data_IF_975883344585
#
_entry.id   IF_975883344585
#
_cell.length_a   1.000
_cell.length_b   1.000
_cell.length_c   1.000
_cell.angle_alpha   90.00
_cell.angle_beta   90.00
_cell.angle_gamma   90.00
#
_symmetry.space_group_name_H-M   'P 1'
#
loop_
_entity.id
_entity.type
_entity.pdbx_description
1 polymer ?
#
# COMPACT_ATOMS: atom_id res chain seq x y z
N UNK A 1 9.25 -12.42 -17.76
CA UNK A 1 8.30 -11.79 -17.23
C UNK A 1 6.97 -11.41 -17.94
N UNK A 2 6.87 -10.84 -19.06
CA UNK A 2 6.42 -9.87 -19.50
C UNK A 2 5.20 -11.02 -20.79
N UNK A 3 6.14 -11.82 -21.59
CA UNK A 3 5.71 -12.92 -22.17
C UNK A 3 4.63 -14.17 -21.38
N UNK A 4 5.43 -14.54 -20.53
CA UNK A 4 4.57 -15.65 -19.50
C UNK A 4 3.59 -14.71 -18.78
N UNK A 5 2.94 -13.46 -18.63
CA UNK A 5 2.08 -13.41 -18.36
C UNK A 5 1.19 -13.06 -19.08
N UNK A 6 1.62 -12.35 -20.54
CA UNK A 6 0.76 -12.04 -21.36
C UNK A 6 0.02 -13.59 -22.41
N UNK A 7 0.36 -14.64 -21.60
CA UNK A 7 0.04 -16.00 -21.87
C UNK A 7 -0.74 -17.11 -21.21
N UNK A 8 -1.12 -16.37 -19.76
CA UNK A 8 -1.74 -16.76 -18.39
C UNK A 8 -3.15 -16.80 -18.65
N UNK A 9 -3.85 -17.55 -18.74
CA UNK A 9 -5.32 -17.90 -18.15
C UNK A 9 -6.23 -17.30 -17.04
N UNK A 10 -6.85 -16.10 -16.39
CA UNK A 10 -7.65 -16.22 -15.57
C UNK A 10 -7.28 -15.16 -14.93
N UNK A 11 -6.58 -13.93 -15.70
CA UNK A 11 -6.74 -12.58 -15.49
C UNK A 11 -6.21 -11.98 -16.53
N UNK A 12 -6.69 -10.88 -16.75
CA UNK A 12 -6.38 -9.56 -17.99
C UNK A 12 -5.10 -9.13 -17.05
N UNK A 13 -4.32 -8.79 -18.28
CA UNK A 13 -2.68 -8.46 -18.40
C UNK A 13 -2.93 -7.21 -18.79
N UNK A 14 -2.90 -5.81 -18.08
CA UNK A 14 -2.80 -4.71 -19.29
C UNK A 14 -1.28 -4.52 -18.83
N UNK A 15 -0.45 -4.75 -18.91
CA UNK A 15 0.95 -4.30 -19.77
C UNK A 15 1.74 -4.13 -18.54
N UNK A 16 2.93 -3.54 -19.06
CA UNK A 16 3.60 -2.59 -17.63
C UNK A 16 3.39 -1.64 -17.28
N UNK A 17 3.39 -1.28 -16.20
CA UNK A 17 3.16 -0.10 -15.21
C UNK A 17 4.83 0.66 -15.05
N UNK A 18 4.88 1.93 -15.27
CA UNK A 18 6.26 2.73 -15.10
C UNK A 18 6.23 3.19 -13.84
N UNK A 19 6.97 4.10 -13.33
CA UNK A 19 6.96 4.16 -11.77
C UNK A 19 6.00 5.62 -11.72
N UNK A 20 6.40 6.31 -12.55
CA UNK A 20 5.15 7.59 -12.24
C UNK A 20 3.97 7.17 -12.41
N UNK A 21 3.66 6.08 -12.97
CA UNK A 21 1.94 5.54 -12.87
C UNK A 21 1.60 4.66 -11.86
N UNK A 22 2.36 4.24 -10.86
CA UNK A 22 2.25 3.31 -9.97
C UNK A 22 1.35 3.88 -9.40
N UNK A 23 0.72 5.11 -8.86
CA UNK A 23 -0.32 5.37 -8.19
C UNK A 23 -1.75 5.73 -9.15
N UNK A 24 -1.61 5.87 -10.17
CA UNK A 24 -2.79 6.75 -11.12
C UNK A 24 -2.84 4.81 -12.22
N UNK A 25 -2.54 3.88 -11.72
CA UNK A 25 -2.85 2.43 -12.77
C UNK A 25 -4.17 2.40 -13.00
N UNK A 26 -4.73 1.62 -13.75
CA UNK A 26 -5.94 0.79 -13.39
C UNK A 26 -5.75 -0.20 -13.05
N UNK A 27 -4.58 -0.84 -13.16
CA UNK A 27 -4.11 -2.47 -12.56
C UNK A 27 -4.48 -2.44 -10.89
N UNK A 28 -5.25 -3.39 -10.73
CA UNK A 28 -5.41 -4.22 -9.25
C UNK A 28 -3.96 -4.86 -8.46
N UNK A 29 -3.29 -4.89 -9.43
CA UNK A 29 -2.34 -6.20 -8.65
C UNK A 29 -0.93 -5.47 -9.68
N UNK A 30 0.19 -5.20 -9.09
CA UNK A 30 1.73 -4.22 -9.87
C UNK A 30 2.26 -5.36 -9.64
N UNK A 31 2.94 -6.26 -10.43
CA UNK A 31 3.78 -7.48 -9.66
C UNK A 31 5.54 -6.65 -10.31
N UNK A 32 6.27 -6.84 -8.95
CA UNK A 32 7.79 -5.96 -9.30
C UNK A 32 8.57 -7.56 -8.54
N UNK A 33 10.03 -6.95 -8.37
CA UNK A 33 11.10 -7.82 -7.45
C UNK A 33 11.33 -7.31 -6.03
N UNK A 34 11.32 -7.29 -4.97
CA UNK A 34 10.89 -7.07 -3.75
C UNK A 34 11.74 -5.61 -3.79
N UNK A 35 12.96 -5.99 -4.27
CA UNK A 35 14.35 -4.21 -4.01
C UNK A 35 13.17 -3.39 -4.73
N UNK A 36 13.02 -3.45 -6.07
CA UNK A 36 12.39 -2.52 -6.82
C UNK A 36 10.60 -1.86 -6.55
N UNK A 37 10.33 -2.83 -5.72
CA UNK A 37 8.69 -2.61 -4.74
C UNK A 37 8.77 -1.76 -3.32
N UNK A 38 10.25 -2.48 -2.79
CA UNK A 38 10.28 -1.79 -1.96
C UNK A 38 11.04 -0.59 -1.57
N UNK A 39 11.64 -0.31 -2.72
CA UNK A 39 12.18 1.06 -3.09
C UNK A 39 11.02 2.56 -3.45
N UNK A 40 10.23 1.49 -4.55
CA UNK A 40 9.11 2.49 -4.96
C UNK A 40 7.98 2.95 -3.78
N UNK A 41 7.76 1.85 -2.88
CA UNK A 41 7.19 2.11 -1.37
C UNK A 41 7.48 3.31 -0.88
N UNK A 42 8.88 3.18 0.10
CA UNK A 42 9.28 3.77 0.90
C UNK A 42 9.68 5.59 0.03
N UNK A 43 9.90 5.44 -1.22
CA UNK A 43 9.98 6.57 -1.85
C UNK A 43 8.29 7.63 -2.17
N UNK A 44 7.84 6.58 -1.85
CA UNK A 44 6.21 7.60 -2.10
C UNK A 44 5.92 7.85 -0.69
N UNK A 45 6.20 6.68 0.33
CA UNK A 45 5.75 6.93 1.91
C UNK A 45 6.80 8.53 2.20
N UNK A 46 8.15 8.09 1.76
CA UNK A 46 8.74 9.61 2.25
C UNK A 46 8.73 10.87 1.25
N UNK A 47 7.67 10.59 0.12
CA UNK A 47 7.34 11.86 -0.48
C UNK A 47 6.50 12.61 -0.29
N UNK A 48 5.38 11.12 -0.02
CA UNK A 48 4.10 12.00 1.19
C UNK A 48 4.14 12.56 2.08
N UNK A 49 5.46 12.23 3.12
CA UNK A 49 5.38 12.82 4.10
C UNK A 49 6.40 14.04 3.52
N UNK A 50 7.60 14.53 2.88
CA UNK A 50 7.81 15.81 2.73
C UNK A 50 7.25 16.88 2.39
N UNK A 51 6.06 16.42 1.04
CA UNK A 51 4.88 17.38 0.98
C UNK A 51 4.05 17.51 2.05
N UNK A 52 3.48 16.94 3.34
CA UNK A 52 2.83 17.41 4.38
C UNK A 52 3.57 18.62 4.92
N UNK A 53 4.94 18.21 5.13
CA UNK A 53 6.03 18.46 5.42
C UNK A 53 5.59 20.36 5.32
N UNK A 54 6.15 20.39 3.80
CA UNK A 54 5.96 21.87 3.22
C UNK A 54 4.70 22.38 3.24
N UNK A 55 3.73 21.71 3.01
CA UNK A 55 1.93 22.21 3.24
C UNK A 55 2.07 22.86 4.34
N UNK A 56 2.77 22.09 5.68
CA UNK A 56 2.49 22.68 6.95
C UNK A 56 3.54 23.82 7.07
N UNK A 57 4.60 23.77 7.15
CA UNK A 57 5.38 25.14 6.72
C UNK A 57 5.01 26.37 6.14
N UNK A 58 4.19 26.23 5.03
CA UNK A 58 3.90 27.23 4.05
C UNK A 58 2.76 27.88 4.91
N UNK A 59 1.29 26.99 5.39
CA UNK A 59 0.43 27.17 6.51
C UNK A 59 0.95 27.66 7.40
N UNK A 60 1.96 27.79 8.38
CA UNK A 60 2.32 28.61 9.37
C UNK A 60 2.90 29.94 8.85
N UNK A 61 3.72 29.87 7.43
CA UNK A 61 4.16 30.89 7.58
C UNK A 61 3.34 32.12 6.51
N UNK A 62 1.75 31.56 5.77
CA UNK A 62 1.45 32.57 5.34
C UNK A 62 -0.15 32.51 6.63
N UNK A 63 -0.20 32.09 7.51
CA UNK A 63 -0.96 32.57 8.72
C UNK A 63 -2.50 31.35 7.98
N UNK A 64 -2.25 30.60 7.08
CA UNK A 64 -3.55 30.03 6.93
C UNK A 64 -3.38 28.30 7.02
N UNK A 65 -3.36 28.08 8.23
CA UNK A 65 -3.17 26.16 8.69
C UNK A 65 -4.48 26.33 8.29
N UNK A 66 -5.79 27.42 8.53
CA UNK A 66 -7.54 26.33 8.31
C UNK A 66 -7.70 26.42 7.50
N UNK A 67 -7.29 26.67 6.38
CA UNK A 67 -6.92 26.15 4.92
C UNK A 67 -6.49 24.92 4.62
N UNK A 68 -5.59 24.80 4.85
CA UNK A 68 -4.16 23.92 4.57
C UNK A 68 -4.40 22.56 5.09
N UNK A 69 -5.12 22.97 6.53
CA UNK A 69 -4.80 21.70 7.76
C UNK A 69 -5.86 20.35 7.10
N UNK A 70 -7.33 20.65 6.64
CA UNK A 70 -7.72 19.73 5.82
C UNK A 70 -7.12 19.12 5.11
N UNK A 71 -6.91 19.61 4.33
CA UNK A 71 -5.67 18.82 2.93
C UNK A 71 -4.74 18.16 3.28
N UNK A 72 -4.09 18.37 4.65
CA UNK A 72 -3.28 18.21 4.67
C UNK A 72 -3.78 16.19 5.74
N UNK A 73 -4.91 16.82 6.78
CA UNK A 73 -5.31 15.34 6.94
C UNK A 73 -5.99 14.35 5.53
N UNK A 74 -6.49 15.27 4.51
CA UNK A 74 -6.87 14.42 3.59
C UNK A 74 -5.96 13.21 3.34
N UNK A 75 -4.69 14.10 3.02
CA UNK A 75 -3.40 13.62 2.15
C UNK A 75 -2.49 12.33 3.40
N UNK A 76 -2.65 12.75 4.88
CA UNK A 76 -2.39 12.08 5.67
C UNK A 76 -3.27 10.80 5.63
N UNK A 77 -4.57 10.80 5.84
CA UNK A 77 -5.38 9.57 6.11
C UNK A 77 -5.08 8.60 4.60
N UNK A 78 -4.92 9.02 3.34
CA UNK A 78 -4.52 8.64 2.27
C UNK A 78 -3.34 7.36 2.55
N UNK A 79 -2.36 7.73 2.65
CA UNK A 79 -1.33 7.23 3.05
C UNK A 79 -0.74 6.28 4.40
N UNK A 80 -1.83 6.82 5.52
CA UNK A 80 -1.39 5.88 6.93
C UNK A 80 -1.99 4.68 6.30
N UNK A 81 -1.11 3.75 6.36
CA UNK A 81 -0.75 2.49 6.54
C UNK A 81 -1.26 1.48 7.69
N UNK A 82 -0.91 2.32 8.92
CA UNK A 82 -1.33 2.06 10.27
C UNK A 82 -2.88 1.41 10.34
N UNK A 83 -3.53 1.93 10.18
CA UNK A 83 -5.03 1.32 9.38
C UNK A 83 -5.27 0.17 8.40
N UNK A 84 -4.29 0.36 7.46
CA UNK A 84 -4.42 -0.38 6.39
C UNK A 84 -4.57 -2.08 6.70
N UNK A 85 -3.99 -2.16 7.93
CA UNK A 85 -3.02 -3.45 7.91
C UNK A 85 -1.99 -4.25 7.92
N UNK A 86 -1.56 -5.73 6.83
CA UNK A 86 -0.36 -5.86 7.28
C UNK A 86 0.01 -5.81 5.49
N UNK A 87 1.16 -6.90 4.65
CA UNK A 87 1.57 -7.40 3.84
C UNK A 87 1.41 -8.71 3.90
N UNK A 88 0.18 -9.67 3.19
CA UNK A 88 0.27 -10.94 2.91
C UNK A 88 1.14 -11.50 2.41
N UNK A 89 2.22 -12.42 2.87
CA UNK A 89 2.73 -13.45 2.13
C UNK A 89 2.11 -14.03 1.29
N UNK A 90 2.30 -14.34 0.49
CA UNK A 90 1.90 -15.29 -0.78
C UNK A 90 2.85 -16.52 -0.97
N UNK A 91 2.82 -17.63 -1.23
CA UNK A 91 3.75 -18.86 -1.69
C UNK A 91 4.17 -19.51 -0.28
N UNK A 92 2.98 -19.17 0.58
CA UNK A 92 3.35 -20.71 2.09
C UNK A 92 2.25 -21.05 2.41
N UNK A 93 2.15 -22.00 3.12
CA UNK A 93 0.92 -22.91 3.37
C UNK A 93 0.08 -22.30 3.97
N UNK A 94 0.51 -21.28 5.46
CA UNK A 94 -0.54 -21.05 6.11
C UNK A 94 -0.56 -19.37 5.93
N UNK A 95 -1.55 -18.65 6.75
CA UNK A 95 -1.84 -17.40 6.50
C UNK A 95 -0.40 -16.65 7.31
N UNK A 96 0.03 -15.91 6.55
CA UNK A 96 1.36 -14.96 7.04
C UNK A 96 0.99 -13.85 6.85
N UNK A 97 1.04 -12.59 7.85
CA UNK A 97 0.75 -11.05 7.45
C UNK A 97 2.26 -10.75 8.56
N UNK A 98 2.56 -9.54 7.70
CA UNK A 98 3.88 -8.92 7.95
C UNK A 98 3.35 -7.58 8.19
N UNK A 99 3.61 -6.85 9.47
CA UNK A 99 3.43 -5.58 10.19
C UNK A 99 4.52 -4.69 9.91
N UNK A 100 4.16 -3.62 9.63
CA UNK A 100 4.80 -2.39 9.36
C UNK A 100 6.23 -2.52 11.15
N UNK A 101 7.12 -1.94 10.38
CA UNK A 101 8.27 -2.00 11.54
C UNK A 101 8.09 -0.96 12.68
N UNK A 102 6.88 0.39 12.13
CA UNK A 102 6.70 1.10 13.66
C UNK A 102 5.24 0.95 13.58
N UNK A 103 4.75 -0.32 13.49
CA UNK A 103 3.49 -0.73 14.67
C UNK A 103 3.22 -0.31 15.38
N UNK A 104 2.12 0.40 15.54
CA UNK A 104 1.34 0.62 17.07
C UNK A 104 0.30 -0.05 17.34
N UNK A 105 -0.76 -0.10 18.42
CA UNK A 105 -1.52 -0.64 18.74
C UNK A 105 -2.66 -1.32 18.03
N UNK A 106 -3.11 0.04 17.03
CA UNK A 106 -4.33 0.05 16.37
C UNK A 106 -3.58 -0.81 14.98
N UNK A 107 -2.57 -0.52 14.56
CA UNK A 107 -1.86 -1.33 13.43
C UNK A 107 -1.97 -3.29 13.90
N UNK A 108 -1.91 -3.27 14.95
CA UNK A 108 -1.62 -4.99 15.22
C UNK A 108 -3.08 -5.01 15.56
N UNK A 109 -3.79 -4.50 16.16
CA UNK A 109 -5.45 -5.13 15.90
C UNK A 109 -5.51 -4.85 14.70
N UNK A 110 -5.58 -3.90 14.05
CA UNK A 110 -6.09 -4.05 12.41
C UNK A 110 -5.70 -5.32 11.51
N UNK A 111 -3.98 -6.03 12.08
CA UNK A 111 -3.54 -7.11 11.48
C UNK A 111 -4.27 -8.25 11.85
N UNK A 112 -4.78 -8.16 13.44
CA UNK A 112 -5.19 -9.23 13.49
C UNK A 112 -6.60 -9.26 12.87
N UNK A 113 -7.55 -8.57 12.74
CA UNK A 113 -8.68 -8.17 11.84
C UNK A 113 -8.69 -8.22 10.52
N UNK A 114 -7.63 -8.39 10.17
CA UNK A 114 -7.50 -9.07 8.64
C UNK A 114 -6.92 -10.19 8.50
N UNK A 115 -6.59 -10.87 9.13
CA UNK A 115 -6.29 -12.06 9.33
C UNK A 115 -7.34 -13.09 9.76
N UNK A 116 -8.19 -12.68 10.69
CA UNK A 116 -9.73 -13.01 11.20
C UNK A 116 -10.18 -13.18 9.52
N UNK A 117 -10.64 -12.15 9.15
CA UNK A 117 -11.25 -12.25 8.40
C UNK A 117 -11.38 -12.99 6.60
N UNK A 118 -9.63 -12.88 6.52
CA UNK A 118 -8.99 -14.04 5.20
C UNK A 118 -8.69 -15.03 5.69
N UNK A 119 -8.98 -15.35 7.20
CA UNK A 119 -8.98 -17.15 7.33
C UNK A 119 -10.29 -17.48 7.18
N UNK A 120 -11.18 -16.75 7.76
CA UNK A 120 -13.24 -16.88 7.51
C UNK A 120 -12.92 -16.90 5.83
N UNK A 121 -12.50 -15.87 4.72
CA UNK A 121 -13.02 -16.35 3.90
C UNK A 121 -11.87 -17.25 2.75
N UNK A 122 -11.04 -17.99 3.37
CA UNK A 122 -10.12 -19.56 3.28
C UNK A 122 -9.63 -19.19 1.85
N UNK A 123 -8.68 -17.77 2.27
CA UNK A 123 -8.00 -17.02 1.63
C UNK A 123 -6.60 -18.32 0.94
N UNK A 124 -6.01 -18.86 1.69
CA UNK A 124 -5.28 -19.86 1.22
C UNK A 124 -5.47 -20.70 0.37
N UNK A 125 -6.43 -21.36 0.82
CA UNK A 125 -7.51 -22.40 0.03
C UNK A 125 -7.61 -22.25 -1.44
N UNK A 126 -8.39 -20.70 -1.53
CA UNK A 126 -8.78 -19.91 -3.22
C UNK A 126 -7.20 -20.18 -3.81
N UNK A 127 -6.14 -19.88 -3.08
CA UNK A 127 -4.87 -18.87 -4.17
C UNK A 127 -4.06 -20.70 -4.45
N UNK A 128 -4.23 -21.66 -3.69
CA UNK A 128 -3.35 -22.84 -3.51
C UNK A 128 -3.97 -23.71 -4.70
N UNK A 129 -5.53 -23.81 -4.54
CA UNK A 129 -6.47 -24.72 -5.67
C UNK A 129 -5.88 -23.42 -7.25
#
# INVERSE_FOLDING_TARGET
GRQALSNMDGYNFIGNVEGKNILFSDADVIVCDGFAGNIALKTIEGTAIAIVRGLIEYGKKNNCMDVIGSAVNDIMNKFDYNTKGGAVMLGVNKLVIKGHGAAIAETVYSIINQAYKLTKNELIKKIVE
#
